data_IF_897258863390
#
_entry.id   IF_897258863390
#
_cell.length_a   1.000
_cell.length_b   1.000
_cell.length_c   1.000
_cell.angle_alpha   90.00
_cell.angle_beta   90.00
_cell.angle_gamma   90.00
#
_symmetry.space_group_name_H-M   'P 1'
#
loop_
_entity.id
_entity.type
_entity.pdbx_description
1 polymer ?
#
# COMPACT_ATOMS: atom_id res chain seq x y z
N UNK A 1 -75.54 -19.75 -34.62
CA UNK A 1 -74.18 -20.23 -34.78
C UNK A 1 -73.04 -18.98 -35.01
N UNK A 2 -72.23 -18.61 -34.15
CA UNK A 2 -71.76 -18.03 -33.14
C UNK A 2 -70.16 -18.02 -33.77
N UNK A 3 -69.32 -17.58 -34.36
CA UNK A 3 -68.34 -17.50 -35.01
C UNK A 3 -67.21 -17.08 -33.57
N UNK A 4 -66.38 -17.84 -33.61
CA UNK A 4 -65.55 -16.95 -32.32
C UNK A 4 -64.31 -16.23 -33.01
N UNK A 5 -64.02 -15.45 -32.50
CA UNK A 5 -62.85 -14.19 -32.59
C UNK A 5 -61.37 -15.77 -31.58
N UNK A 6 -60.40 -15.40 -32.00
CA UNK A 6 -59.01 -15.65 -31.17
C UNK A 6 -58.81 -14.51 -30.81
N UNK A 7 -58.91 -14.18 -29.24
CA UNK A 7 -57.67 -12.82 -28.80
C UNK A 7 -56.18 -13.24 -28.50
N UNK A 8 -55.89 -11.90 -29.13
CA UNK A 8 -54.32 -11.52 -28.90
C UNK A 8 -53.48 -12.37 -28.36
N UNK A 9 -51.93 -11.85 -29.44
CA UNK A 9 -50.69 -12.50 -28.56
C UNK A 9 -50.09 -11.50 -27.82
N UNK A 10 -50.06 -11.76 -26.62
CA UNK A 10 -49.30 -11.41 -26.02
C UNK A 10 -47.96 -11.16 -26.26
N UNK A 11 -47.56 -10.00 -26.56
CA UNK A 11 -45.77 -9.89 -27.10
C UNK A 11 -45.36 -9.94 -25.64
N UNK A 12 -44.01 -10.78 -25.64
CA UNK A 12 -43.34 -11.09 -24.56
C UNK A 12 -42.79 -10.03 -24.29
N UNK A 13 -42.73 -8.71 -23.36
CA UNK A 13 -41.81 -8.19 -23.18
C UNK A 13 -40.13 -8.46 -22.72
N UNK A 14 -39.34 -8.61 -23.57
CA UNK A 14 -37.88 -8.70 -22.76
C UNK A 14 -37.25 -7.36 -21.77
N UNK A 15 -37.41 -7.94 -20.68
CA UNK A 15 -36.80 -7.56 -19.50
C UNK A 15 -35.68 -7.30 -19.48
N UNK A 16 -34.84 -5.89 -20.21
CA UNK A 16 -33.59 -5.84 -19.95
C UNK A 16 -33.35 -5.77 -18.46
N UNK A 17 -32.50 -6.51 -17.88
CA UNK A 17 -31.92 -6.44 -16.43
C UNK A 17 -31.03 -5.09 -16.56
N UNK A 18 -31.07 -4.11 -16.17
CA UNK A 18 -30.56 -3.37 -16.20
C UNK A 18 -29.24 -3.67 -14.92
N UNK A 19 -27.66 -3.39 -15.10
CA UNK A 19 -26.81 -3.92 -14.03
C UNK A 19 -26.92 -3.01 -13.00
N UNK A 20 -27.30 -3.56 -11.58
CA UNK A 20 -27.44 -2.86 -10.38
C UNK A 20 -26.11 -1.96 -10.42
N UNK A 21 -26.11 -0.13 -9.92
CA UNK A 21 -25.15 0.32 -9.91
C UNK A 21 -24.49 -0.29 -8.79
N UNK A 22 -23.01 -0.48 -9.33
CA UNK A 22 -21.94 -0.57 -8.74
C UNK A 22 -22.08 0.12 -7.02
N UNK A 23 -21.97 -0.37 -6.20
CA UNK A 23 -22.00 0.41 -4.94
C UNK A 23 -20.31 1.16 -4.99
N UNK A 24 -20.31 2.34 -4.33
CA UNK A 24 -19.18 3.20 -4.66
C UNK A 24 -17.75 2.71 -4.08
N UNK A 25 -18.65 2.08 -2.78
CA UNK A 25 -17.52 1.15 -1.95
C UNK A 25 -16.46 -0.14 -3.06
N UNK A 26 -17.23 -0.55 -4.17
CA UNK A 26 -16.99 -1.71 -4.99
C UNK A 26 -16.82 -1.14 -6.38
N UNK A 27 -15.81 0.03 -6.29
CA UNK A 27 -15.30 0.83 -7.15
C UNK A 27 -13.80 0.91 -7.83
N UNK A 28 -13.35 -0.22 -8.47
CA UNK A 28 -12.06 0.26 -8.71
C UNK A 28 -11.14 1.54 -8.13
N UNK A 29 -11.60 2.34 -8.38
CA UNK A 29 -11.25 3.75 -7.67
C UNK A 29 -10.88 3.84 -6.54
N UNK A 30 -11.75 3.08 -5.53
CA UNK A 30 -11.75 3.19 -4.27
C UNK A 30 -10.66 2.00 -3.94
N UNK A 31 -10.50 1.08 -4.90
CA UNK A 31 -9.84 -0.08 -4.23
C UNK A 31 -8.40 0.15 -4.56
N UNK A 32 -8.04 0.82 -5.87
CA UNK A 32 -6.57 1.38 -6.01
C UNK A 32 -6.48 2.65 -4.66
N UNK A 33 -7.23 3.55 -4.44
CA UNK A 33 -6.92 3.86 -3.28
C UNK A 33 -6.66 3.70 -2.32
N UNK A 34 -7.22 2.37 -1.15
CA UNK A 34 -7.28 1.81 -0.44
C UNK A 34 -5.09 0.97 -0.43
N UNK A 35 -5.59 0.48 -1.43
CA UNK A 35 -3.88 -0.76 -1.32
C UNK A 35 -3.30 0.37 -1.62
N UNK A 36 -3.16 1.58 -2.58
CA UNK A 36 -2.17 2.28 -2.15
C UNK A 36 -1.73 2.81 -1.14
N UNK A 37 -2.77 3.35 -0.17
CA UNK A 37 -2.72 3.76 1.31
C UNK A 37 -2.05 2.73 1.71
N UNK A 38 -2.37 1.28 2.30
CA UNK A 38 -1.78 0.39 2.41
C UNK A 38 -0.55 0.18 2.53
N UNK A 39 0.09 0.42 0.86
CA UNK A 39 1.50 0.66 0.80
C UNK A 39 2.30 1.25 1.91
N UNK A 40 2.03 2.74 1.38
CA UNK A 40 2.08 4.01 2.40
C UNK A 40 2.40 3.87 3.34
N UNK A 41 1.19 3.32 4.35
CA UNK A 41 1.34 2.97 5.54
C UNK A 41 2.86 1.96 5.90
N UNK A 42 2.50 0.66 5.10
CA UNK A 42 3.61 0.06 5.36
C UNK A 42 5.21 0.55 5.10
N UNK A 43 5.41 1.41 4.43
CA UNK A 43 6.41 2.28 3.95
C UNK A 43 6.61 2.85 5.33
N UNK A 44 5.68 3.83 5.79
CA UNK A 44 5.63 5.24 6.69
C UNK A 44 5.94 4.23 8.09
N UNK A 45 5.74 2.30 8.25
CA UNK A 45 5.77 2.41 9.33
C UNK A 45 7.40 1.68 9.70
N UNK A 46 7.94 1.28 8.79
CA UNK A 46 9.39 1.08 8.55
C UNK A 46 9.85 1.95 8.62
N UNK A 47 9.88 3.59 8.55
CA UNK A 47 10.71 4.44 8.81
C UNK A 47 10.33 5.17 10.14
N UNK A 48 9.81 4.48 11.42
CA UNK A 48 9.29 5.17 12.35
C UNK A 48 10.33 4.50 13.40
N UNK A 49 10.60 5.08 14.63
CA UNK A 49 11.41 4.89 15.71
C UNK A 49 10.65 3.54 16.37
N UNK A 50 11.48 2.32 16.19
CA UNK A 50 10.45 1.52 17.35
C UNK A 50 10.21 1.28 18.78
N UNK A 51 9.57 1.48 18.86
CA UNK A 51 8.51 1.97 20.48
C UNK A 51 8.50 0.90 21.26
N UNK A 52 8.06 -0.01 21.11
CA UNK A 52 8.03 -1.28 21.55
C UNK A 52 7.96 -2.57 20.34
N UNK A 53 7.99 -3.78 20.98
CA UNK A 53 8.48 -5.10 20.01
C UNK A 53 7.17 -5.16 18.53
N UNK A 54 5.84 -4.84 18.69
CA UNK A 54 5.03 -4.70 17.46
C UNK A 54 5.44 -4.82 16.60
N UNK A 55 5.76 -3.66 15.73
CA UNK A 55 6.48 -3.74 14.42
C UNK A 55 7.63 -5.07 14.45
N UNK A 56 8.31 -5.18 15.17
CA UNK A 56 9.40 -6.52 15.37
C UNK A 56 8.65 -7.95 15.36
N UNK A 57 7.93 -7.83 16.19
CA UNK A 57 6.48 -9.00 16.01
C UNK A 57 6.03 -9.02 14.56
N UNK A 58 5.25 -7.87 14.18
CA UNK A 58 4.52 -8.11 12.73
C UNK A 58 5.44 -8.52 11.43
N UNK A 59 7.02 -7.67 11.88
CA UNK A 59 8.07 -8.45 10.61
C UNK A 59 8.34 -10.39 10.98
N UNK A 60 8.26 -10.24 12.05
CA UNK A 60 8.80 -12.25 12.44
C UNK A 60 7.67 -13.38 11.84
N UNK A 61 6.32 -12.60 12.22
CA UNK A 61 5.05 -13.37 12.03
C UNK A 61 4.81 -13.45 10.07
N UNK A 62 5.76 -12.83 9.56
CA UNK A 62 5.31 -12.69 7.95
C UNK A 62 4.42 -11.64 7.68
N UNK A 63 3.54 -10.61 8.40
CA UNK A 63 2.53 -10.50 7.98
C UNK A 63 2.90 -9.43 7.43
N UNK A 64 3.88 -8.19 7.71
CA UNK A 64 3.95 -7.30 6.84
C UNK A 64 4.19 -7.44 5.04
N UNK A 65 5.22 -8.51 4.85
CA UNK A 65 5.73 -8.99 3.68
C UNK A 65 4.01 -9.45 2.98
N UNK A 66 2.96 -10.25 3.54
CA UNK A 66 1.77 -11.11 3.16
C UNK A 66 0.94 -9.75 2.99
N UNK A 67 1.10 -8.47 4.12
CA UNK A 67 -0.02 -7.49 3.64
C UNK A 67 0.19 -6.82 2.29
N UNK A 68 1.90 -6.20 2.13
CA UNK A 68 2.08 -5.99 0.85
C UNK A 68 1.93 -6.49 -0.34
N UNK A 69 1.96 -8.10 -0.17
CA UNK A 69 2.09 -8.91 -1.34
C UNK A 69 0.59 -8.63 -1.63
N UNK A 70 -0.34 -8.93 -0.33
CA UNK A 70 -1.70 -8.59 -1.06
C UNK A 70 -2.45 -7.17 -1.37
N UNK A 71 -1.32 -6.04 -1.09
CA UNK A 71 -2.06 -4.64 -1.47
C UNK A 71 -1.41 -4.53 -3.37
N UNK A 72 -0.13 -5.40 -3.16
CA UNK A 72 0.31 -5.19 -4.69
C UNK A 72 -0.58 -5.93 -6.06
N UNK A 73 -1.41 -7.15 -5.65
CA UNK A 73 -1.91 -8.01 -6.15
C UNK A 73 -3.58 -6.96 -6.42
N UNK A 74 -3.74 -6.75 -5.07
CA UNK A 74 -5.62 -6.62 -5.32
C UNK A 74 -4.98 -4.79 -5.93
N UNK A 75 -4.19 -4.02 -5.94
CA UNK A 75 -3.91 -2.49 -6.62
C UNK A 75 -3.27 -2.65 -8.30
N UNK A 76 -3.03 -4.34 -8.69
CA UNK A 76 -3.18 -4.87 -10.23
C UNK A 76 -4.26 -5.08 -10.81
N UNK A 77 -5.17 -5.80 -9.76
CA UNK A 77 -6.19 -6.18 -10.34
C UNK A 77 -6.87 -4.80 -10.94
N UNK A 78 -7.05 -3.82 -9.22
CA UNK A 78 -7.79 -2.56 -9.26
C UNK A 78 -7.06 -1.87 -10.77
N UNK A 79 -6.11 -1.49 -11.08
CA UNK A 79 -4.96 -1.36 -12.28
C UNK A 79 -5.77 -1.65 -13.39
N UNK A 80 -6.19 -2.95 -13.87
CA UNK A 80 -6.18 -3.56 -14.94
C UNK A 80 -5.53 -2.94 -16.28
N UNK A 81 -5.68 -1.96 -17.20
CA UNK A 81 -5.00 -1.14 -18.04
C UNK A 81 -4.87 -0.04 -18.11
N UNK A 82 -4.82 0.57 -16.57
CA UNK A 82 -4.81 1.68 -16.05
C UNK A 82 -2.85 2.09 -15.88
N UNK A 83 -2.34 2.78 -16.75
CA UNK A 83 -0.83 3.61 -16.73
C UNK A 83 -0.33 2.98 -17.19
N UNK A 84 -0.54 1.62 -17.85
CA UNK A 84 -0.01 0.16 -18.82
C UNK A 84 1.28 0.08 -18.35
N UNK A 85 2.29 0.16 -19.11
CA UNK A 85 3.96 -0.58 -18.79
C UNK A 85 4.47 -0.17 -18.14
N UNK A 86 4.63 1.15 -17.84
CA UNK A 86 5.08 2.12 -16.71
C UNK A 86 5.01 1.69 -15.16
N UNK A 87 3.50 1.23 -15.09
CA UNK A 87 2.57 0.85 -14.00
C UNK A 87 3.03 -0.42 -13.89
N UNK A 88 2.73 -1.73 -14.62
CA UNK A 88 3.61 -2.60 -14.61
C UNK A 88 5.05 -2.95 -13.97
N UNK A 89 5.74 -2.06 -14.06
CA UNK A 89 7.44 -2.04 -14.34
C UNK A 89 7.34 -1.90 -12.83
N UNK A 90 6.49 -0.96 -12.72
CA UNK A 90 6.87 -0.41 -10.99
C UNK A 90 6.27 -1.08 -10.10
N UNK A 91 4.95 -1.72 -9.71
CA UNK A 91 4.51 -3.37 -9.15
C UNK A 91 5.20 -3.91 -9.62
N UNK A 92 6.39 -5.00 -10.11
CA UNK A 92 7.72 -5.65 -10.43
C UNK A 92 8.55 -5.05 -9.47
N UNK A 93 8.99 -4.11 -9.49
CA UNK A 93 10.02 -3.49 -8.55
C UNK A 93 9.43 -3.47 -7.33
N UNK A 94 8.34 -3.41 -6.74
CA UNK A 94 7.85 -3.33 -5.68
C UNK A 94 8.17 -4.75 -5.34
N UNK A 95 7.61 -5.47 -5.68
CA UNK A 95 7.49 -7.41 -5.30
C UNK A 95 8.39 -7.66 -4.90
N UNK A 96 9.68 -7.17 -6.23
CA UNK A 96 11.10 -7.51 -5.73
C UNK A 96 11.36 -6.69 -4.10
N UNK A 97 11.11 -5.86 -4.15
CA UNK A 97 11.57 -4.92 -3.17
C UNK A 97 11.29 -5.59 -1.82
N UNK A 98 9.59 -6.03 -1.93
CA UNK A 98 9.33 -7.34 -0.68
C UNK A 98 9.46 -8.58 -0.33
N UNK A 99 10.46 -9.15 -1.74
CA UNK A 99 11.25 -10.15 -1.69
C UNK A 99 12.17 -10.04 -0.83
N UNK A 100 12.96 -8.62 -1.32
CA UNK A 100 14.50 -8.57 -0.49
C UNK A 100 14.25 -8.44 0.59
N UNK A 101 13.23 -7.78 1.21
CA UNK A 101 12.80 -7.62 2.88
C UNK A 101 12.39 -8.71 3.36
N UNK A 102 11.90 -9.49 2.98
CA UNK A 102 11.46 -10.79 3.24
C UNK A 102 13.08 -11.72 3.95
N UNK A 103 13.91 -11.99 2.96
CA UNK A 103 14.88 -12.22 2.95
C UNK A 103 15.86 -11.95 4.26
N UNK A 104 15.79 -10.96 3.89
CA UNK A 104 16.23 -9.82 5.07
C UNK A 104 16.03 -10.45 6.51
N UNK A 105 14.63 -10.15 6.66
CA UNK A 105 13.73 -10.60 7.62
C UNK A 105 14.15 -11.92 8.21
N UNK A 106 14.44 -12.95 7.25
CA UNK A 106 14.40 -14.55 6.92
C UNK A 106 15.65 -14.65 8.21
N UNK A 107 16.44 -14.04 7.28
CA UNK A 107 18.06 -14.02 7.73
C UNK A 107 18.85 -13.32 8.65
N UNK A 108 18.36 -12.20 9.29
CA UNK A 108 18.85 -11.45 10.24
C UNK A 108 18.11 -11.28 11.27
N UNK A 109 16.30 -10.73 11.20
CA UNK A 109 15.59 -9.95 12.28
C UNK A 109 14.90 -11.27 13.07
N UNK A 110 15.04 -12.72 12.27
CA UNK A 110 14.81 -14.10 13.41
C UNK A 110 15.23 -13.86 14.52
N UNK A 111 16.98 -13.21 15.24
CA UNK A 111 16.77 -13.28 16.37
C UNK A 111 17.79 -12.23 16.81
N UNK A 112 16.66 -11.13 16.07
CA UNK A 112 16.57 -9.73 16.46
C UNK A 112 15.83 -9.38 18.34
N UNK A 113 16.63 -8.55 19.02
CA UNK A 113 15.71 -7.99 20.04
C UNK A 113 15.14 -6.81 19.56
N UNK A 114 14.27 -5.59 20.61
CA UNK A 114 13.71 -4.60 20.24
C UNK A 114 14.90 -3.80 19.83
N UNK A 115 16.31 -3.98 21.14
CA UNK A 115 17.15 -3.25 20.88
C UNK A 115 18.16 -2.98 19.75
N UNK A 116 18.30 -4.13 19.18
CA UNK A 116 18.66 -4.33 17.78
C UNK A 116 17.91 -3.11 16.99
N UNK A 117 16.86 -3.50 16.40
CA UNK A 117 16.54 -2.62 15.20
C UNK A 117 16.27 -1.45 15.67
N UNK A 118 15.93 -1.06 17.15
CA UNK A 118 16.34 0.26 17.62
C UNK A 118 17.54 0.77 17.33
N UNK A 119 18.74 -0.04 17.29
CA UNK A 119 20.24 0.74 17.13
C UNK A 119 20.26 0.46 15.81
N UNK A 120 19.85 -0.08 14.84
CA UNK A 120 19.85 -0.26 13.06
C UNK A 120 18.92 1.53 13.04
N UNK A 121 18.03 1.20 13.69
CA UNK A 121 17.56 2.94 13.31
C UNK A 121 18.30 3.97 13.74
N UNK A 122 18.62 4.02 15.08
CA UNK A 122 19.77 5.02 14.92
C UNK A 122 20.81 5.22 14.24
N UNK A 123 21.49 3.91 13.52
CA UNK A 123 22.33 3.82 12.93
C UNK A 123 22.03 4.82 11.31
N UNK A 124 21.11 4.45 10.70
CA UNK A 124 20.39 4.95 9.84
C UNK A 124 20.07 6.07 9.96
N UNK A 125 19.44 6.78 10.78
CA UNK A 125 18.20 7.57 10.62
C UNK A 125 19.01 8.79 11.82
N UNK A 126 19.60 8.53 12.77
CA UNK A 126 20.32 9.27 13.52
C UNK A 126 21.75 9.80 14.05
N UNK A 127 22.68 9.19 13.19
CA UNK A 127 23.94 9.49 13.52
C UNK A 127 24.36 10.60 12.50
N UNK A 128 24.58 11.84 13.49
CA UNK A 128 25.03 13.21 12.66
C UNK A 128 26.11 13.22 12.12
N UNK A 129 26.78 12.32 12.14
CA UNK A 129 28.86 12.55 11.81
C UNK A 129 28.69 11.75 10.05
N UNK A 130 27.58 11.42 9.68
CA UNK A 130 27.43 11.00 8.48
C UNK A 130 25.98 10.71 8.30
N UNK A 131 25.11 11.72 7.91
CA UNK A 131 23.91 11.87 7.46
C UNK A 131 23.77 10.65 6.07
N UNK A 132 23.86 9.19 6.42
CA UNK A 132 23.52 8.33 5.53
C UNK A 132 22.46 8.76 4.68
N UNK A 133 21.42 8.88 5.54
CA UNK A 133 19.60 9.03 4.95
C UNK A 133 18.86 9.74 5.99
N UNK A 134 18.40 10.42 6.20
CA UNK A 134 17.73 11.53 7.25
C UNK A 134 16.69 10.91 6.66
N UNK A 135 15.42 10.79 7.46
CA UNK A 135 13.96 10.74 6.96
C UNK A 135 13.29 11.96 6.84
N UNK A 136 13.92 13.15 6.76
CA UNK A 136 13.51 14.73 6.73
C UNK A 136 13.46 15.30 5.38
N UNK A 137 12.48 15.72 4.99
CA UNK A 137 11.95 16.43 3.76
C UNK A 137 13.01 17.54 3.83
N UNK A 138 13.10 18.57 4.40
CA UNK A 138 14.21 19.55 5.19
C UNK A 138 15.55 19.09 4.44
N UNK A 139 16.37 18.05 4.92
CA UNK A 139 17.70 17.83 4.04
C UNK A 139 17.46 17.75 2.84
N UNK A 140 16.41 17.26 1.93
CA UNK A 140 16.30 17.03 0.81
C UNK A 140 15.99 17.88 -0.83
N UNK A 141 15.03 18.41 0.59
CA UNK A 141 14.05 19.38 -0.32
C UNK A 141 14.32 20.78 -0.10
N UNK A 142 14.19 21.48 -0.94
CA UNK A 142 14.88 23.25 -1.63
C UNK A 142 14.64 23.97 -0.61
N UNK A 143 13.75 23.71 0.58
CA UNK A 143 13.22 25.17 1.97
C UNK A 143 13.85 24.87 3.24
N UNK A 144 14.85 25.28 4.17
CA UNK A 144 14.96 25.08 5.12
C UNK A 144 14.08 25.67 6.06
N UNK A 145 13.38 24.73 6.92
CA UNK A 145 11.90 25.27 7.95
C UNK A 145 12.68 25.46 9.08
N UNK A 146 14.03 24.80 9.25
CA UNK A 146 14.80 24.87 10.45
C UNK A 146 15.37 26.31 10.13
N UNK A 147 15.06 27.44 9.67
CA UNK A 147 15.97 28.91 9.91
C UNK A 147 16.31 28.78 11.88
N UNK A 148 17.80 28.87 11.66
CA UNK A 148 18.14 29.09 13.01
C UNK A 148 17.31 29.46 13.95
N UNK A 149 17.18 28.24 15.41
CA UNK A 149 16.41 28.82 16.14
C UNK A 149 16.89 30.20 16.62
N UNK A 150 17.10 31.19 16.69
CA UNK A 150 17.66 32.22 17.56
C UNK A 150 18.78 31.96 18.83
N UNK A 151 20.22 32.84 18.73
CA UNK A 151 21.37 32.78 19.29
C UNK A 151 20.10 33.57 20.54
N UNK A 152 20.32 32.59 21.86
CA UNK A 152 19.72 33.39 23.30
C UNK A 152 21.38 34.23 23.07
N UNK A 153 20.82 35.68 23.36
CA UNK A 153 21.86 36.42 24.30
C UNK A 153 21.81 36.82 25.18
#
# INVERSE_FOLDING_TARGET
MTSQQPMQGVSASATATLPSPVSIKDSPAVERALNRSKIYLLVSWSLLYPEDEEFLDYLRCGEFVEDGRAALDALEVALGTEGGERARKKLTSLRTQLALVENLIASECVNWQLSDLQSEHRRVFSNVITLDCPPYETLFGNDHVFAQSHVMG
#
